data_IF_596878585166
#
_entry.id   IF_596878585166
#
_cell.length_a   1.000
_cell.length_b   1.000
_cell.length_c   1.000
_cell.angle_alpha   90.00
_cell.angle_beta   90.00
_cell.angle_gamma   90.00
#
_symmetry.space_group_name_H-M   'P 1'
#
loop_
_entity.id
_entity.type
_entity.pdbx_description
1 polymer ?
#
# COMPACT_ATOMS: atom_id res chain seq x y z
N UNK A 1 -8.64 8.31 -3.80
CA UNK A 1 -7.77 8.35 -2.75
C UNK A 1 -6.68 6.91 -3.17
N UNK A 2 -5.78 7.47 -4.02
CA UNK A 2 -4.53 7.00 -4.32
C UNK A 2 -3.37 6.14 -3.55
N UNK A 3 -3.14 7.84 -2.31
CA UNK A 3 -2.41 7.62 -1.49
C UNK A 3 -2.63 5.85 -0.76
N UNK A 4 -4.01 5.50 -0.35
CA UNK A 4 -4.11 4.19 0.50
C UNK A 4 -3.37 3.10 0.00
N UNK A 5 -2.64 3.08 -1.27
CA UNK A 5 -2.38 1.49 -1.45
C UNK A 5 -0.78 2.19 -1.99
N UNK A 6 -0.36 3.29 -1.95
CA UNK A 6 1.03 3.86 -1.54
C UNK A 6 1.69 2.76 -0.75
N UNK A 7 3.24 1.98 -0.59
CA UNK A 7 3.52 1.27 -0.19
C UNK A 7 4.81 2.44 0.48
N UNK A 8 4.48 3.00 2.42
CA UNK A 8 4.79 4.68 2.58
C UNK A 8 6.34 4.36 2.94
N UNK A 9 7.13 2.91 3.28
CA UNK A 9 8.14 2.98 4.00
C UNK A 9 9.37 2.41 2.96
N UNK A 10 10.77 2.19 3.80
CA UNK A 10 11.74 1.83 2.51
C UNK A 10 12.34 0.56 2.85
N UNK A 11 11.85 0.01 3.68
CA UNK A 11 12.18 -1.36 3.91
C UNK A 11 11.51 -2.47 2.60
N UNK A 12 10.14 -2.33 3.20
CA UNK A 12 9.42 -3.00 1.80
C UNK A 12 9.88 -2.39 0.39
N UNK A 13 9.49 -0.86 0.18
CA UNK A 13 10.13 -0.27 -0.83
C UNK A 13 11.45 -0.90 -1.78
N UNK A 14 12.41 -1.32 -0.61
CA UNK A 14 14.01 -1.71 -0.95
C UNK A 14 13.50 -3.37 -2.13
N UNK A 15 12.54 -3.92 -1.30
CA UNK A 15 11.50 -4.91 -1.76
C UNK A 15 10.34 -5.24 -2.83
N UNK A 16 10.24 -4.45 -3.83
CA UNK A 16 9.44 -4.08 -4.64
C UNK A 16 7.91 -4.31 -3.67
N UNK A 17 7.76 -3.26 -2.50
CA UNK A 17 6.79 -3.33 -2.53
C UNK A 17 6.24 -4.96 -1.01
N UNK A 18 6.40 -5.79 -1.50
CA UNK A 18 6.86 -6.67 -0.09
C UNK A 18 6.37 -6.73 1.09
N UNK A 19 5.80 -7.49 1.94
CA UNK A 19 5.07 -6.72 2.66
C UNK A 19 4.31 -7.55 4.08
N UNK A 20 3.39 -8.60 3.14
CA UNK A 20 2.52 -9.32 4.11
C UNK A 20 3.47 -10.17 4.97
N UNK A 21 4.34 -11.09 4.19
CA UNK A 21 5.10 -11.78 4.95
C UNK A 21 6.48 -11.62 5.67
N UNK A 22 6.49 -10.08 5.96
CA UNK A 22 7.98 -9.41 6.73
C UNK A 22 7.91 -9.95 7.99
N UNK A 23 9.41 -9.86 8.33
CA UNK A 23 8.75 -9.62 9.92
C UNK A 23 8.81 -8.68 10.71
N UNK A 24 8.02 -8.72 11.92
CA UNK A 24 7.09 -7.61 12.46
C UNK A 24 7.80 -6.17 12.97
N UNK A 25 7.98 -4.99 12.28
CA UNK A 25 8.10 -4.11 12.57
C UNK A 25 6.99 -2.70 12.65
N UNK A 26 7.30 -1.41 12.99
CA UNK A 26 5.91 -0.54 13.09
C UNK A 26 5.53 -0.43 11.89
N UNK A 27 6.25 -0.78 10.74
CA UNK A 27 5.51 -0.30 9.64
C UNK A 27 4.33 -1.35 8.90
N UNK A 28 4.77 -2.44 10.06
CA UNK A 28 3.12 -3.53 10.31
C UNK A 28 1.57 -3.30 10.00
N UNK A 29 1.22 -2.32 10.49
CA UNK A 29 0.37 -1.76 10.57
C UNK A 29 -0.67 -1.12 9.18
N UNK A 30 0.38 -1.05 7.88
CA UNK A 30 0.14 -0.97 6.71
C UNK A 30 -0.01 -1.96 5.99
N UNK A 31 0.95 -2.85 6.01
CA UNK A 31 1.51 -3.96 5.44
C UNK A 31 0.34 -5.14 5.70
N UNK A 32 0.47 -5.63 7.08
CA UNK A 32 -0.43 -6.70 7.74
C UNK A 32 -0.30 -6.54 9.50
N UNK A 33 -1.79 -6.02 9.05
CA UNK A 33 -2.72 -5.58 11.04
C UNK A 33 -1.85 -7.06 12.11
N UNK A 34 -2.11 -7.80 11.33
CA UNK A 34 -1.95 -9.25 12.30
C UNK A 34 -0.71 -9.22 12.89
N UNK A 35 0.46 -8.57 11.91
CA UNK A 35 1.87 -9.11 12.74
C UNK A 35 1.99 -8.45 13.75
N UNK A 36 1.28 -7.36 14.14
CA UNK A 36 1.36 -6.05 15.68
C UNK A 36 1.41 -7.40 16.66
N UNK A 37 0.64 -8.46 16.76
CA UNK A 37 0.82 -9.57 17.97
C UNK A 37 1.76 -9.93 18.00
N UNK A 38 2.53 -9.88 17.13
CA UNK A 38 4.82 -11.03 17.12
C UNK A 38 5.23 -9.58 17.10
N UNK A 39 5.01 -8.50 17.98
CA UNK A 39 5.61 -7.60 18.33
C UNK A 39 6.48 -7.82 19.70
N UNK A 40 6.09 -8.88 20.60
CA UNK A 40 6.41 -9.21 21.81
C UNK A 40 6.16 -8.39 22.79
N UNK A 41 5.56 -8.39 23.96
CA UNK A 41 5.49 -8.05 25.01
C UNK A 41 6.23 -6.98 25.70
N UNK A 42 5.83 -5.49 26.26
CA UNK A 42 6.93 -4.38 26.53
C UNK A 42 7.47 -4.07 25.42
N UNK A 43 7.79 -4.61 24.04
CA UNK A 43 8.58 -3.86 23.25
C UNK A 43 7.16 -2.94 22.52
N UNK A 44 8.02 -1.34 22.04
CA UNK A 44 7.31 -0.72 21.60
C UNK A 44 8.36 -0.07 20.11
N UNK A 45 7.84 -0.11 19.10
CA UNK A 45 8.57 0.61 17.99
C UNK A 45 8.07 1.60 17.11
N UNK A 46 8.62 3.02 17.16
CA UNK A 46 8.17 4.03 16.33
C UNK A 46 9.34 3.81 14.88
N UNK A 47 8.36 4.53 13.48
CA UNK A 47 9.01 4.65 12.43
C UNK A 47 8.63 6.44 11.77
N UNK A 48 8.82 6.96 11.34
CA UNK A 48 8.84 7.92 10.48
C UNK A 48 9.56 7.74 8.82
N UNK A 49 8.42 7.96 7.69
CA UNK A 49 8.77 7.29 6.63
C UNK A 49 8.48 9.10 5.49
N UNK A 50 9.30 9.40 4.79
CA UNK A 50 9.80 10.17 3.37
C UNK A 50 10.12 9.31 2.20
N UNK A 51 8.64 10.16 1.29
CA UNK A 51 8.94 9.68 -0.32
C UNK A 51 9.08 10.97 -0.99
N UNK A 52 9.83 11.38 -1.43
CA UNK A 52 9.60 12.35 -2.36
C UNK A 52 8.95 11.32 -3.72
N UNK A 53 7.46 11.97 -4.02
CA UNK A 53 6.71 10.88 -5.41
C UNK A 53 6.79 11.59 -6.27
N UNK A 54 7.10 11.28 -7.92
CA UNK A 54 6.51 11.69 -8.79
C UNK A 54 7.92 12.70 -8.83
N UNK A 55 9.12 13.20 -8.26
CA UNK A 55 9.98 14.09 -8.78
C UNK A 55 10.31 14.74 -9.43
N UNK A 56 10.67 13.82 -10.53
CA UNK A 56 10.66 14.16 -12.21
C UNK A 56 9.44 14.91 -12.80
N UNK A 57 8.47 15.09 -12.69
CA UNK A 57 6.76 15.22 -13.25
C UNK A 57 6.62 16.79 -12.38
N UNK A 58 6.74 16.40 -11.01
CA UNK A 58 6.26 17.48 -9.99
C UNK A 58 6.98 17.32 -8.79
N UNK A 59 7.71 18.54 -8.54
CA UNK A 59 9.29 18.33 -7.60
C UNK A 59 8.63 18.35 -5.97
N UNK A 60 7.35 18.99 -5.85
CA UNK A 60 6.56 19.45 -4.28
C UNK A 60 6.04 18.36 -3.96
N UNK A 61 5.62 17.11 -5.11
CA UNK A 61 4.87 15.76 -4.26
C UNK A 61 5.03 14.93 -3.58
N UNK A 62 4.62 14.86 -2.42
CA UNK A 62 5.28 14.21 -1.20
C UNK A 62 4.84 13.21 -0.31
N UNK A 63 5.11 11.52 0.02
CA UNK A 63 4.37 11.08 1.02
C UNK A 63 5.01 11.17 2.30
N UNK A 64 4.58 11.49 3.50
CA UNK A 64 5.12 11.36 4.86
C UNK A 64 4.30 10.21 5.71
N UNK A 65 4.96 9.29 6.29
CA UNK A 65 4.60 8.34 6.92
C UNK A 65 4.98 8.04 8.71
N UNK A 66 3.86 8.05 9.66
CA UNK A 66 4.54 8.23 10.70
C UNK A 66 3.60 6.97 11.65
N UNK A 67 4.48 5.76 12.36
CA UNK A 67 3.83 5.03 13.17
C UNK A 67 4.58 4.58 14.35
N UNK A 68 3.84 4.05 15.22
CA UNK A 68 4.19 3.15 16.47
C UNK A 68 3.27 1.97 16.14
N UNK A 69 3.83 0.96 16.74
CA UNK A 69 3.91 -0.53 17.05
C UNK A 69 4.04 -1.18 18.26
N UNK A 70 2.94 -1.63 19.72
CA UNK A 70 3.85 -2.18 20.77
C UNK A 70 2.69 -3.31 21.31
N UNK A 71 3.87 -4.09 21.73
CA UNK A 71 3.15 -5.12 22.44
C UNK A 71 2.14 -5.16 23.50
N UNK A 72 0.69 -5.60 23.53
CA UNK A 72 0.08 -5.32 24.62
C UNK A 72 0.00 -6.70 25.24
N UNK A 73 -0.32 -6.90 26.64
CA UNK A 73 -0.54 -8.54 27.32
C UNK A 73 0.34 -9.53 26.49
N UNK A 74 0.78 -10.85 26.72
CA UNK A 74 0.98 -11.80 26.32
C UNK A 74 0.82 -12.11 24.83
N UNK A 75 -0.21 -11.58 24.05
CA UNK A 75 -0.67 -12.13 22.95
C UNK A 75 -0.95 -11.03 21.63
N UNK A 76 -1.09 -10.09 22.72
CA UNK A 76 -1.68 -8.67 21.94
C UNK A 76 -0.66 -7.85 20.85
N UNK A 77 -1.20 -6.75 20.15
CA UNK A 77 -0.52 -6.05 19.43
C UNK A 77 -1.37 -4.42 19.28
N UNK A 78 -0.78 -3.55 19.18
CA UNK A 78 -1.53 -2.31 18.48
C UNK A 78 -0.51 -1.70 18.45
N UNK A 79 -1.56 -1.08 16.98
CA UNK A 79 -0.58 0.27 16.53
C UNK A 79 -1.09 1.38 15.93
N UNK A 80 -0.99 2.51 15.33
CA UNK A 80 -1.55 3.92 14.87
C UNK A 80 -0.19 4.26 14.20
N UNK A 81 -1.05 4.75 13.27
CA UNK A 81 -0.36 4.99 11.90
C UNK A 81 -0.45 6.90 11.83
N UNK A 82 -0.50 7.43 10.98
CA UNK A 82 -0.52 9.02 10.23
C UNK A 82 0.27 9.24 9.18
N UNK A 83 -0.71 9.09 7.91
CA UNK A 83 -0.16 8.58 6.32
C UNK A 83 -0.42 10.36 6.13
N UNK A 84 0.33 11.50 5.53
CA UNK A 84 0.08 12.45 4.77
C UNK A 84 0.75 12.85 3.30
N UNK A 85 0.19 13.32 2.57
CA UNK A 85 0.60 12.84 0.88
C UNK A 85 0.10 14.31 0.03
N UNK A 86 1.19 14.99 0.05
CA UNK A 86 1.16 16.38 -0.62
C UNK A 86 0.84 15.89 -2.09
N UNK A 87 0.01 16.67 -2.99
CA UNK A 87 -0.05 16.94 -4.31
C UNK A 87 0.97 17.94 -4.70
N UNK A 88 1.78 18.69 -4.40
CA UNK A 88 2.43 19.88 -4.60
C UNK A 88 1.47 20.91 -4.82
N UNK A 89 2.11 21.99 -5.56
CA UNK A 89 1.44 22.87 -5.69
C UNK A 89 0.45 22.94 -6.85
N UNK A 90 -0.69 23.83 -6.91
CA UNK A 90 -1.86 24.10 -8.08
C UNK A 90 -1.66 25.61 -8.18
N UNK A 91 -1.62 26.11 -9.22
CA UNK A 91 -2.22 27.51 -9.14
C UNK A 91 -3.86 27.35 -9.99
N UNK A 92 -4.34 28.19 -9.38
CA UNK A 92 -6.06 28.62 -10.39
C UNK A 92 -5.78 29.60 -11.13
N UNK A 93 -6.53 29.19 -12.55
CA UNK A 93 -6.72 30.17 -13.64
C UNK A 93 -7.81 30.00 -14.11
N UNK A 94 -8.51 31.30 -14.18
CA UNK A 94 -9.48 31.87 -14.92
C UNK A 94 -9.41 31.24 -16.35
N UNK A 95 -10.80 31.78 -16.94
CA UNK A 95 -11.07 31.74 -18.60
C UNK A 95 -10.37 32.42 -19.54
N UNK A 96 -9.40 33.50 -18.75
CA UNK A 96 -8.83 34.42 -19.52
C UNK A 96 -7.17 33.87 -18.83
N UNK A 97 -6.92 32.57 -18.02
CA UNK A 97 -5.98 32.54 -18.36
C UNK A 97 -4.90 33.06 -17.09
N UNK A 98 -5.74 34.52 -16.47
CA UNK A 98 -5.34 34.79 -14.86
C UNK A 98 -4.99 34.17 -13.67
N UNK A 99 -4.22 33.92 -12.90
CA UNK A 99 -3.95 33.70 -11.53
C UNK A 99 -5.09 34.10 -10.40
N UNK A 100 -5.97 32.94 -10.03
CA UNK A 100 -6.75 33.01 -8.98
C UNK A 100 -6.30 32.72 -7.76
N UNK A 101 -4.83 32.28 -7.72
CA UNK A 101 -4.17 32.22 -6.44
C UNK A 101 -3.96 30.34 -6.47
N UNK A 102 -2.72 30.32 -5.29
CA UNK A 102 -2.21 28.94 -5.29
C UNK A 102 -2.71 28.20 -4.39
N UNK A 103 -2.95 26.87 -4.61
CA UNK A 103 -3.68 25.84 -3.63
C UNK A 103 -2.54 24.32 -3.14
N UNK A 104 -2.40 23.95 -2.15
CA UNK A 104 -1.94 22.53 -2.16
C UNK A 104 -2.87 21.32 -1.72
N UNK A 105 -3.25 20.61 -2.49
CA UNK A 105 -4.05 19.38 -2.26
C UNK A 105 -3.40 18.51 -2.11
N UNK A 106 -4.12 17.56 -0.66
CA UNK A 106 -3.51 16.40 -0.26
C UNK A 106 -4.60 15.67 0.43
N UNK A 107 -3.86 14.52 0.71
CA UNK A 107 -4.84 13.71 0.96
C UNK A 107 -3.85 13.22 2.65
N UNK A 108 -4.94 12.50 3.41
CA UNK A 108 -4.15 11.89 4.80
C UNK A 108 -4.99 11.20 5.30
N UNK A 109 -4.52 10.12 6.13
CA UNK A 109 -4.74 9.20 7.14
C UNK A 109 -4.49 8.85 8.09
N UNK A 110 -5.44 9.06 9.30
CA UNK A 110 -5.03 8.36 10.75
C UNK A 110 -5.55 6.64 10.98
N UNK A 111 -5.21 5.59 11.09
CA UNK A 111 -5.36 4.31 11.26
C UNK A 111 -4.75 4.58 13.10
N UNK A 112 -5.75 3.20 13.34
CA UNK A 112 -5.16 2.82 14.65
C UNK A 112 -5.52 0.76 14.34
N UNK A 113 -4.80 0.05 14.73
CA UNK A 113 -4.84 -1.12 14.67
C UNK A 113 -4.64 -2.18 16.16
N UNK A 114 -5.34 -3.21 16.06
CA UNK A 114 -5.29 -4.31 17.10
C UNK A 114 -4.87 -5.43 16.33
N UNK A 115 -3.97 -6.23 16.95
CA UNK A 115 -4.09 -7.80 16.42
C UNK A 115 -3.48 -8.47 17.76
N UNK A 116 -4.39 -10.03 17.35
CA UNK A 116 -4.02 -11.26 18.63
C UNK A 116 -3.63 -12.39 18.15
N UNK A 117 -2.83 -12.83 18.43
CA UNK A 117 -2.37 -14.00 18.25
C UNK A 117 -3.59 -15.30 18.99
N UNK A 118 -3.98 -15.67 17.92
CA UNK A 118 -4.90 -16.95 18.01
C UNK A 118 -4.43 -18.12 18.26
N UNK A 119 -3.16 -18.74 17.73
CA UNK A 119 -2.36 -19.63 18.59
C UNK A 119 -0.88 -18.82 18.73
N UNK A 120 0.28 -20.32 19.25
CA UNK A 120 1.57 -19.80 18.83
C UNK A 120 1.98 -19.32 17.59
N UNK A 121 1.02 -20.33 16.32
CA UNK A 121 1.74 -19.90 14.96
C UNK A 121 0.73 -18.68 14.40
N UNK A 122 -0.66 -18.77 14.66
CA UNK A 122 -1.42 -17.59 14.12
C UNK A 122 -2.20 -16.48 14.24
N UNK A 123 -2.23 -15.21 13.74
CA UNK A 123 -2.55 -14.19 14.73
C UNK A 123 -3.71 -13.84 13.74
N UNK A 124 -4.61 -13.30 14.08
CA UNK A 124 -6.06 -12.16 13.48
C UNK A 124 -5.21 -10.93 13.83
N UNK A 125 -5.72 -9.73 13.01
CA UNK A 125 -5.50 -8.34 13.12
C UNK A 125 -6.73 -7.47 12.56
N UNK A 126 -7.29 -6.23 13.02
CA UNK A 126 -7.95 -5.27 12.34
C UNK A 126 -7.60 -4.20 12.64
N UNK A 127 -7.65 -3.55 11.65
CA UNK A 127 -7.76 -1.74 11.43
C UNK A 127 -9.00 -0.88 11.60
N UNK A 128 -8.58 0.55 11.95
CA UNK A 128 -9.62 1.01 11.77
C UNK A 128 -8.99 2.76 11.16
N UNK A 129 -9.37 3.02 10.07
CA UNK A 129 -9.17 4.14 9.24
C UNK A 129 -9.81 5.21 9.15
N UNK A 130 -9.50 6.09 9.28
CA UNK A 130 -10.32 7.48 8.95
C UNK A 130 -8.99 8.40 7.70
N UNK A 131 -9.86 8.90 6.59
CA UNK A 131 -8.84 9.17 5.70
C UNK A 131 -9.71 10.05 5.17
N UNK A 132 -9.04 11.70 4.48
CA UNK A 132 -9.55 12.65 4.14
C UNK A 132 -8.71 13.09 3.19
N UNK A 133 -9.61 13.76 2.13
CA UNK A 133 -8.51 13.76 0.79
C UNK A 133 -9.22 15.42 0.54
N UNK A 134 -8.56 16.47 0.31
CA UNK A 134 -8.65 17.67 0.19
C UNK A 134 -8.19 18.11 -1.66
N UNK A 135 -9.08 18.23 -2.12
CA UNK A 135 -8.58 18.12 -3.58
C UNK A 135 -8.23 19.64 -4.46
N UNK A 136 -9.08 20.46 -3.82
CA UNK A 136 -9.96 21.64 -4.22
C UNK A 136 -10.34 23.04 -3.85
N UNK A 137 -10.49 22.56 -2.84
CA UNK A 137 -10.38 23.61 -1.43
C UNK A 137 -11.70 24.27 -1.60
N UNK A 138 -12.72 23.67 -1.65
CA UNK A 138 -13.95 24.39 -2.52
C UNK A 138 -14.09 25.31 -3.64
N UNK A 139 -12.82 25.41 -4.31
CA UNK A 139 -13.17 25.71 -6.05
C UNK A 139 -15.01 25.24 -6.71
N UNK A 140 -15.01 25.88 -7.23
CA UNK A 140 -16.04 25.40 -8.33
C UNK A 140 -15.20 24.59 -9.57
N UNK A 141 -16.05 23.56 -9.71
CA UNK A 141 -15.67 22.83 -10.81
C UNK A 141 -16.54 22.25 -11.42
N UNK A 142 -16.16 22.14 -12.97
CA UNK A 142 -17.47 21.71 -13.60
C UNK A 142 -19.46 22.35 -13.12
N UNK A 143 -19.17 23.67 -12.74
CA UNK A 143 -20.08 24.51 -11.77
C UNK A 143 -20.64 23.87 -10.60
N UNK A 144 -20.23 22.93 -10.31
CA UNK A 144 -20.29 22.40 -8.63
C UNK A 144 -19.05 23.04 -7.69
N UNK A 145 -19.66 23.32 -6.31
CA UNK A 145 -18.80 22.92 -5.40
C UNK A 145 -17.88 22.14 -4.98
N UNK A 146 -16.71 22.34 -5.05
CA UNK A 146 -16.23 20.88 -4.17
C UNK A 146 -15.92 20.74 -2.94
N UNK A 147 -16.26 19.74 -2.28
CA UNK A 147 -15.74 19.38 -1.05
C UNK A 147 -14.37 18.78 -0.76
N UNK A 148 -14.11 18.53 0.75
CA UNK A 148 -12.80 17.77 1.38
C UNK A 148 -14.00 16.58 1.56
N UNK A 149 -13.54 15.43 0.38
CA UNK A 149 -13.54 13.85 0.69
C UNK A 149 -13.46 13.07 1.79
N UNK A 150 -14.14 12.86 2.07
CA UNK A 150 -14.11 12.40 3.78
C UNK A 150 -14.75 10.63 4.17
N UNK A 151 -13.78 9.80 4.49
CA UNK A 151 -14.39 7.77 4.20
C UNK A 151 -13.72 7.45 5.85
N UNK A 152 -14.44 6.04 6.46
CA UNK A 152 -14.30 5.77 7.50
C UNK A 152 -13.95 4.21 6.39
N UNK A 153 -12.47 3.58 6.76
CA UNK A 153 -12.35 2.13 6.27
C UNK A 153 -11.85 1.28 7.38
N UNK A 154 -12.08 -0.21 7.13
CA UNK A 154 -11.47 -1.04 7.70
C UNK A 154 -10.22 -1.92 7.02
N UNK A 155 -9.68 -2.37 7.35
CA UNK A 155 -8.90 -3.46 7.26
C UNK A 155 -9.10 -4.87 7.93
N UNK A 156 -9.15 -5.99 7.42
CA UNK A 156 -9.39 -7.51 8.36
C UNK A 156 -7.87 -8.32 7.85
N UNK A 157 -7.16 -8.87 8.46
CA UNK A 157 -5.75 -9.80 8.13
C UNK A 157 -5.35 -10.70 9.16
N UNK A 158 -4.61 -12.03 8.17
CA UNK A 158 -3.92 -12.79 9.37
C UNK A 158 -3.07 -13.17 8.80
N UNK A 159 -1.93 -13.60 9.93
CA UNK A 159 -0.55 -13.94 9.54
C UNK A 159 -0.01 -15.15 10.47
N UNK A 160 0.87 -15.70 9.54
CA UNK A 160 1.18 -16.99 10.38
C UNK A 160 2.58 -17.38 10.16
N UNK A 161 3.04 -17.43 11.08
CA UNK A 161 4.63 -17.50 11.58
C UNK A 161 5.17 -19.07 12.01
N UNK A 162 5.41 -19.87 11.03
CA UNK A 162 5.93 -21.03 11.25
C UNK A 162 6.73 -21.45 12.51
N UNK A 163 6.94 -22.25 12.83
CA UNK A 163 8.74 -22.88 13.96
C UNK A 163 9.40 -22.81 13.08
N UNK A 164 10.76 -22.33 13.27
CA UNK A 164 11.68 -22.59 13.08
C UNK A 164 12.67 -24.15 13.16
N UNK A 165 12.98 -24.61 12.08
CA UNK A 165 12.91 -26.06 11.91
C UNK A 165 14.83 -26.13 11.88
N UNK A 166 15.18 -26.89 11.48
CA UNK A 166 16.80 -27.34 11.37
C UNK A 166 16.93 -27.73 10.02
N UNK A 167 18.12 -27.42 9.46
CA UNK A 167 18.03 -27.78 7.74
C UNK A 167 19.66 -28.25 8.02
N UNK A 168 20.39 -28.75 6.95
CA UNK A 168 21.59 -29.45 7.00
C UNK A 168 22.68 -28.12 7.28
N UNK A 169 23.56 -28.75 7.93
CA UNK A 169 25.01 -27.99 8.33
C UNK A 169 24.43 -26.77 9.28
N UNK A 170 23.63 -26.89 10.08
CA UNK A 170 23.09 -25.92 11.46
C UNK A 170 22.48 -24.83 10.52
N UNK A 171 21.89 -24.54 9.76
CA UNK A 171 21.26 -23.56 9.33
C UNK A 171 19.42 -23.70 9.73
N UNK A 172 18.86 -22.93 10.02
CA UNK A 172 17.53 -23.16 10.43
C UNK A 172 16.68 -22.41 9.51
N UNK A 173 15.20 -22.95 9.18
CA UNK A 173 14.44 -22.76 8.13
C UNK A 173 13.22 -21.98 8.67
N UNK A 174 12.49 -21.12 8.37
CA UNK A 174 11.26 -20.70 8.56
C UNK A 174 10.21 -20.17 7.99
N UNK A 175 9.03 -21.09 7.82
CA UNK A 175 7.51 -20.06 6.82
C UNK A 175 7.06 -19.22 7.57
N UNK A 176 6.76 -17.83 6.69
CA UNK A 176 5.94 -17.08 6.69
C UNK A 176 4.80 -16.81 5.57
N UNK A 177 3.89 -16.03 6.15
CA UNK A 177 2.99 -15.70 5.23
C UNK A 177 2.05 -15.48 5.53
N UNK A 178 0.73 -14.68 5.09
CA UNK A 178 -0.24 -13.48 5.11
C UNK A 178 -1.33 -13.22 4.32
N UNK A 179 -2.63 -12.80 4.84
CA UNK A 179 -3.73 -12.29 3.86
C UNK A 179 -4.08 -11.13 4.72
N UNK A 180 -3.95 -10.05 3.48
CA UNK A 180 -5.19 -8.57 4.20
C UNK A 180 -5.96 -8.14 3.21
N UNK A 181 -7.28 -7.84 3.80
CA UNK A 181 -8.13 -6.96 2.90
C UNK A 181 -7.96 -5.74 3.21
N UNK A 182 -7.86 -5.30 2.52
CA UNK A 182 -7.26 -3.42 3.19
C UNK A 182 -8.49 -2.40 2.15
N UNK A 183 -8.51 -1.41 3.21
CA UNK A 183 -9.70 -0.35 2.09
C UNK A 183 -11.49 -0.71 2.49
N UNK A 184 -11.48 -1.42 3.28
CA UNK A 184 -13.28 -1.85 3.45
C UNK A 184 -13.49 -0.83 3.70
N UNK A 185 -13.87 -0.14 2.79
CA UNK A 185 -15.04 1.32 3.44
C UNK A 185 -15.98 1.97 2.52
N UNK A 186 -16.64 2.86 3.11
CA UNK A 186 -17.59 3.58 2.27
C UNK A 186 -16.96 4.55 1.01
N UNK A 187 -17.59 4.68 -0.15
CA UNK A 187 -17.30 5.46 -1.03
C UNK A 187 -17.04 6.84 -1.06
N UNK A 188 -16.52 7.89 -1.17
CA UNK A 188 -15.67 8.72 -1.38
C UNK A 188 -16.10 9.94 -2.25
N UNK A 189 -16.87 11.05 -1.87
CA UNK A 189 -17.11 12.27 -2.44
C UNK A 189 -16.70 13.65 -2.18
N UNK A 190 -16.62 14.05 -3.16
CA UNK A 190 -15.94 15.62 -3.20
C UNK A 190 -16.68 16.33 -3.85
N UNK A 191 -18.01 16.20 -4.08
CA UNK A 191 -19.25 17.34 -4.40
C UNK A 191 -20.51 16.90 -3.81
N UNK A 192 -21.94 17.17 -3.33
CA UNK A 192 -22.99 17.35 -2.57
C UNK A 192 -23.75 16.02 -3.96
N UNK A 193 -23.53 17.12 -5.03
CA UNK A 193 -24.73 16.04 -6.07
C UNK A 193 -23.42 14.90 -7.25
N UNK A 194 -22.21 15.06 -7.04
CA UNK A 194 -21.16 14.47 -7.51
C UNK A 194 -21.43 12.31 -7.33
N UNK A 195 -21.24 11.76 -8.58
CA UNK A 195 -20.69 10.34 -7.85
C UNK A 195 -19.96 10.28 -7.23
N UNK A 196 -20.47 8.98 -6.20
CA UNK A 196 -19.07 8.41 -5.20
C UNK A 196 -18.37 7.17 -5.92
N UNK A 197 -16.79 7.69 -5.63
CA UNK A 197 -15.85 7.02 -6.09
C UNK A 197 -15.86 5.84 -4.99
N UNK A 198 -15.21 4.62 -5.48
CA UNK A 198 -14.68 3.52 -4.64
C UNK A 198 -13.28 3.95 -4.23
N UNK A 199 -12.86 3.85 -3.07
CA UNK A 199 -11.38 3.81 -2.26
C UNK A 199 -10.94 2.65 -2.90
N UNK A 200 -9.61 2.05 -2.66
CA UNK A 200 -8.70 1.30 -3.28
C UNK A 200 -8.91 0.07 -2.58
N UNK A 201 -10.09 -0.41 -1.94
CA UNK A 201 -10.26 -2.03 -1.73
C UNK A 201 -8.90 -2.90 -2.32
N UNK A 202 -8.12 -3.28 -1.26
CA UNK A 202 -7.40 -4.56 -1.81
C UNK A 202 -7.44 -5.33 -0.79
N UNK A 203 -7.44 -6.90 -1.74
CA UNK A 203 -6.78 -8.18 -1.32
C UNK A 203 -4.87 -8.19 -1.56
N UNK A 204 -4.10 -8.52 -0.45
CA UNK A 204 -3.29 -8.88 -0.52
C UNK A 204 -3.01 -10.39 0.01
N UNK A 205 -2.27 -10.94 -0.65
CA UNK A 205 -1.85 -12.06 0.03
C UNK A 205 -0.48 -12.00 -0.08
N UNK A 206 0.25 -12.77 0.86
CA UNK A 206 2.41 -13.23 0.53
C UNK A 206 2.47 -14.22 1.24
N UNK A 207 3.61 -15.03 0.96
CA UNK A 207 4.12 -15.82 1.49
C UNK A 207 5.93 -15.94 1.54
N UNK A 208 6.20 -16.04 2.43
CA UNK A 208 7.77 -16.08 2.44
C UNK A 208 8.43 -17.11 3.74
N UNK A 209 10.16 -17.41 3.03
CA UNK A 209 11.32 -18.40 3.61
C UNK A 209 11.92 -17.73 4.44
N UNK A 210 12.30 -17.45 5.64
CA UNK A 210 13.41 -16.88 6.49
C UNK A 210 14.41 -18.10 6.51
N UNK A 211 15.43 -17.46 6.12
CA UNK A 211 16.81 -18.96 6.22
C UNK A 211 17.74 -17.81 6.59
N UNK A 212 18.49 -18.72 8.01
CA UNK A 212 19.18 -18.64 9.13
C UNK A 212 20.35 -19.24 8.50
N UNK A 213 21.33 -18.90 8.02
CA UNK A 213 22.27 -19.64 7.31
C UNK A 213 23.47 -19.74 8.52
N UNK A 214 23.85 -18.72 9.67
CA UNK A 214 24.70 -18.83 10.43
C UNK A 214 23.88 -18.05 11.47
N UNK A 215 25.11 -17.61 12.41
CA UNK A 215 24.67 -16.57 13.74
C UNK A 215 24.85 -15.09 12.91
N UNK A 216 25.24 -14.85 11.88
CA UNK A 216 25.27 -13.68 11.06
C UNK A 216 24.37 -13.25 10.04
N UNK A 217 24.64 -14.50 9.37
CA UNK A 217 24.04 -14.31 8.31
C UNK A 217 22.54 -14.53 8.07
N UNK A 218 21.87 -14.08 7.65
CA UNK A 218 20.03 -14.38 7.37
C UNK A 218 19.54 -14.09 6.20
N UNK A 219 18.86 -15.02 5.23
CA UNK A 219 18.33 -14.30 4.09
C UNK A 219 16.80 -14.54 4.15
N UNK A 220 15.68 -13.76 3.55
CA UNK A 220 14.57 -13.91 3.51
C UNK A 220 14.06 -13.58 1.83
N UNK A 221 13.50 -14.41 1.22
CA UNK A 221 13.07 -14.66 0.18
C UNK A 221 11.02 -14.35 0.24
N UNK A 222 10.43 -13.40 -0.48
CA UNK A 222 9.32 -13.25 -0.05
C UNK A 222 8.36 -12.88 -1.38
N UNK A 223 7.22 -13.37 -1.28
CA UNK A 223 6.34 -13.05 -2.38
C UNK A 223 4.91 -12.63 -2.09
N UNK A 224 4.43 -11.55 -2.70
CA UNK A 224 3.43 -10.70 -2.44
C UNK A 224 2.15 -10.64 -3.61
N UNK A 225 0.95 -11.32 -3.82
CA UNK A 225 0.78 -11.07 -4.80
C UNK A 225 -0.85 -9.76 -4.30
N UNK A 226 -1.12 -9.51 -5.69
CA UNK A 226 -2.35 -8.30 -4.83
C UNK A 226 -3.16 -7.83 -6.11
N UNK A 227 -4.46 -7.80 -5.46
CA UNK A 227 -5.81 -7.46 -6.46
C UNK A 227 -6.24 -6.52 -5.83
N UNK A 228 -6.60 -5.78 -6.69
CA UNK A 228 -7.88 -4.05 -6.40
C UNK A 228 -8.70 -5.10 -6.88
N UNK A 229 -10.00 -4.60 -5.46
CA UNK A 229 -11.33 -5.22 -5.24
C UNK A 229 -12.73 -4.15 -5.49
N UNK A 230 -12.14 -3.49 -7.20
CA UNK A 230 -13.16 -2.47 -6.87
C UNK A 230 -13.56 -3.03 -8.43
N UNK A 231 -14.84 -2.62 -8.98
CA UNK A 231 -15.57 -2.84 -10.16
C UNK A 231 -14.69 -2.28 -11.23
N UNK A 232 -14.15 -3.10 -12.17
CA UNK A 232 -13.61 -2.74 -13.67
C UNK A 232 -14.66 -1.86 -14.16
N UNK A 233 -14.12 -0.87 -14.75
CA UNK A 233 -14.61 -0.19 -15.45
C UNK A 233 -15.44 -0.37 -16.90
N UNK A 234 -16.59 -0.31 -16.85
CA UNK A 234 -17.24 -0.95 -18.31
C UNK A 234 -16.67 -0.49 -19.70
N UNK A 235 -16.88 -0.85 -20.87
CA UNK A 235 -16.66 -0.12 -22.06
C UNK A 235 -17.97 0.56 -21.93
N UNK A 236 -18.19 1.76 -23.02
CA UNK A 236 -19.35 2.40 -22.87
C UNK A 236 -19.04 3.26 -24.45
N UNK A 237 -20.46 3.21 -25.25
CA UNK A 237 -20.55 3.77 -26.08
C UNK A 237 -20.49 5.45 -26.48
N UNK A 238 -19.25 5.78 -26.07
CA UNK A 238 -19.24 7.31 -26.11
C UNK A 238 -19.40 7.96 -27.60
N UNK A 239 -19.22 7.13 -29.25
CA UNK A 239 -19.61 7.33 -30.30
C UNK A 239 -20.29 7.15 -30.48
N UNK A 240 -21.60 6.73 -29.46
CA UNK A 240 -22.84 6.71 -30.21
C UNK A 240 -23.11 5.89 -31.76
N UNK A 241 -22.11 4.90 -31.54
CA UNK A 241 -21.95 4.32 -32.94
C UNK A 241 -23.54 3.53 -33.26
N UNK A 242 -24.62 3.50 -32.90
CA UNK A 242 -25.99 3.14 -33.11
C UNK A 242 -26.84 4.17 -33.63
N UNK A 243 -26.36 5.75 -33.26
CA UNK A 243 -26.71 7.06 -33.38
C UNK A 243 -28.16 6.93 -32.66
N UNK A 244 -28.81 6.32 -31.66
CA UNK A 244 -29.69 6.51 -30.69
C UNK A 244 -29.79 7.68 -29.77
N UNK A 245 -28.49 8.28 -29.51
CA UNK A 245 -28.70 9.88 -28.41
C UNK A 245 -27.85 9.14 -27.43
N UNK A 246 -27.97 8.06 -26.49
CA UNK A 246 -27.15 7.28 -25.50
C UNK A 246 -25.45 7.33 -25.67
N UNK A 247 -24.91 8.00 -24.82
CA UNK A 247 -23.43 7.57 -25.09
C UNK A 247 -23.03 6.95 -24.04
N UNK A 248 -24.13 6.71 -22.92
CA UNK A 248 -23.70 5.76 -21.87
C UNK A 248 -24.09 4.67 -21.78
N UNK A 249 -24.05 3.91 -22.73
CA UNK A 249 -24.80 2.78 -23.12
C UNK A 249 -23.20 1.40 -22.87
N UNK A 250 -23.24 0.78 -21.68
CA UNK A 250 -22.19 -0.51 -21.79
C UNK A 250 -22.64 -1.10 -22.88
N UNK A 251 -21.37 -1.55 -23.92
CA UNK A 251 -21.16 -2.35 -24.93
C UNK A 251 -20.40 -3.48 -24.89
N UNK A 252 -19.55 -3.16 -23.15
CA UNK A 252 -18.88 -4.77 -22.66
C UNK A 252 -18.51 -4.63 -21.15
N UNK A 253 -18.73 -5.55 -20.19
CA UNK A 253 -18.74 -5.36 -19.18
C UNK A 253 -19.70 -5.14 -17.81
N UNK A 254 -19.77 -5.00 -16.86
CA UNK A 254 -21.28 -4.68 -16.27
C UNK A 254 -21.13 -3.27 -15.39
N UNK A 255 -22.50 -2.39 -15.29
CA UNK A 255 -22.71 -1.53 -14.38
C UNK A 255 -21.23 -1.34 -13.15
N UNK A 256 -20.72 -0.43 -12.94
CA UNK A 256 -19.67 0.10 -11.96
C UNK A 256 -20.03 1.01 -10.82
N UNK A 257 -21.05 1.18 -11.47
CA UNK A 257 -22.03 2.11 -10.34
C UNK A 257 -22.83 1.51 -8.93
N UNK A 258 -22.34 0.03 -8.24
CA UNK A 258 -22.87 -0.39 -7.56
C UNK A 258 -22.42 0.01 -6.01
N UNK A 259 -22.58 -1.15 -4.80
CA UNK A 259 -22.58 -0.64 -3.52
C UNK A 259 -20.92 -1.31 -3.33
N UNK A 260 -20.42 -1.38 -2.05
CA UNK A 260 -19.14 -1.01 -1.92
C UNK A 260 -18.93 -2.99 -1.88
N UNK A 261 -19.74 -3.61 -1.24
CA UNK A 261 -19.81 -5.40 -1.14
C UNK A 261 -20.03 -6.05 -2.54
N UNK A 262 -20.91 -5.47 -3.25
CA UNK A 262 -21.46 -5.71 -4.79
C UNK A 262 -20.19 -5.54 -5.10
N UNK A 263 -19.74 -4.43 -5.73
CA UNK A 263 -18.50 -4.30 -6.23
C UNK A 263 -16.74 -5.44 -5.85
N UNK A 264 -16.67 -5.39 -4.89
CA UNK A 264 -15.89 -6.69 -4.33
C UNK A 264 -16.60 -8.02 -4.76
N UNK A 265 -17.63 -7.99 -4.97
CA UNK A 265 -17.72 -9.24 -5.54
C UNK A 265 -17.57 -9.19 -7.27
N UNK A 266 -18.19 -7.95 -7.57
CA UNK A 266 -18.36 -8.29 -9.15
C UNK A 266 -16.91 -8.12 -9.61
N UNK A 267 -15.93 -7.27 -8.90
CA UNK A 267 -14.80 -7.61 -9.05
C UNK A 267 -13.59 -9.19 -9.63
N UNK A 268 -14.36 -10.06 -8.97
CA UNK A 268 -13.66 -11.26 -9.51
C UNK A 268 -14.72 -12.10 -10.68
N UNK A 269 -16.12 -11.37 -11.22
CA UNK A 269 -16.93 -11.68 -12.26
C UNK A 269 -16.07 -11.29 -13.36
N UNK A 270 -15.56 -12.15 -14.06
CA UNK A 270 -14.82 -12.33 -15.51
C UNK A 270 -15.90 -11.62 -16.43
N UNK A 271 -17.47 -11.57 -16.26
CA UNK A 271 -18.77 -11.82 -17.41
C UNK A 271 -18.81 -9.99 -16.98
N UNK A 272 -18.57 -9.41 -15.64
CA UNK A 272 -18.34 -7.79 -15.58
C UNK A 272 -17.30 -6.99 -15.84
N UNK A 273 -16.40 -8.09 -16.81
CA UNK A 273 -14.73 -7.28 -17.24
C UNK A 273 -14.98 -7.16 -19.13
N UNK A 274 -14.42 -5.83 -19.56
CA UNK A 274 -14.50 -6.27 -20.97
C UNK A 274 -13.69 -7.41 -21.85
N UNK A 275 -12.86 -7.82 -21.23
CA UNK A 275 -12.15 -8.75 -21.54
C UNK A 275 -12.33 -10.09 -20.89
N UNK A 276 -13.28 -9.96 -20.04
CA UNK A 276 -13.75 -11.43 -19.52
C UNK A 276 -12.33 -12.02 -18.52
N UNK A 277 -12.29 -13.50 -18.61
CA UNK A 277 -11.50 -13.89 -17.76
C UNK A 277 -10.01 -13.51 -17.72
N UNK A 278 -9.54 -12.99 -19.58
CA UNK A 278 -8.15 -12.59 -19.90
C UNK A 278 -7.64 -11.38 -18.89
N UNK A 279 -9.12 -10.31 -18.84
CA UNK A 279 -8.83 -8.95 -17.77
C UNK A 279 -8.97 -9.33 -16.72
N UNK A 280 -9.43 -10.37 -15.60
CA UNK A 280 -9.62 -10.72 -14.34
C UNK A 280 -8.00 -11.18 -14.36
N UNK A 281 -7.06 -11.78 -14.90
CA UNK A 281 -6.06 -12.12 -14.69
C UNK A 281 -4.81 -10.90 -14.61
N UNK A 282 -5.12 -9.85 -15.92
CA UNK A 282 -4.17 -9.08 -15.57
C UNK A 282 -4.56 -8.11 -15.13
N UNK A 283 -5.36 -8.06 -14.00
CA UNK A 283 -5.74 -7.18 -12.52
C UNK A 283 -4.73 -7.91 -11.39
N UNK A 284 -3.69 -8.84 -11.72
CA UNK A 284 -2.73 -8.94 -10.25
C UNK A 284 -1.90 -8.31 -10.50
N UNK A 285 -1.04 -7.81 -9.35
CA UNK A 285 0.17 -7.39 -9.07
C UNK A 285 0.62 -8.53 -8.50
N UNK A 286 2.69 -9.10 -9.00
CA UNK A 286 2.89 -9.53 -8.46
C UNK A 286 4.46 -9.06 -8.09
N UNK A 287 4.79 -8.70 -6.79
CA UNK A 287 6.33 -8.54 -6.40
C UNK A 287 6.87 -9.14 -5.32
N UNK A 288 7.84 -9.67 -5.81
CA UNK A 288 8.88 -11.02 -5.38
C UNK A 288 10.27 -10.12 -4.59
N UNK A 289 10.58 -9.61 -3.70
CA UNK A 289 11.58 -9.67 -2.67
C UNK A 289 12.72 -10.04 -1.88
N UNK A 290 13.73 -10.15 -1.52
CA UNK A 290 14.36 -10.26 -1.20
C UNK A 290 15.30 -10.02 -0.39
N UNK A 291 15.50 -9.95 1.14
CA UNK A 291 16.24 -9.16 2.51
C UNK A 291 17.45 -10.25 3.03
N UNK A 292 18.75 -9.53 2.94
CA UNK A 292 19.80 -10.68 3.26
C UNK A 292 20.23 -9.71 4.82
N UNK A 293 20.28 -10.01 5.86
CA UNK A 293 21.01 -9.42 6.83
C UNK A 293 22.16 -10.03 7.31
N UNK A 294 23.24 -8.96 7.45
CA UNK A 294 24.46 -9.42 8.74
C UNK A 294 24.67 -8.75 9.57
N UNK A 295 24.51 -9.73 10.61
CA UNK A 295 25.11 -9.35 12.38
C UNK A 295 24.03 -8.40 12.77
N UNK A 296 22.49 -8.70 12.22
CA UNK A 296 21.32 -7.72 12.31
C UNK A 296 21.78 -6.41 11.98
N UNK A 297 22.63 -6.16 12.19
CA UNK A 297 23.27 -4.92 11.88
C UNK A 297 22.79 -3.77 10.18
N UNK A 298 23.51 -4.67 9.18
CA UNK A 298 23.25 -4.51 8.06
C UNK A 298 22.48 -5.15 7.04
N UNK A 299 21.27 -4.79 6.33
CA UNK A 299 20.44 -5.33 5.48
C UNK A 299 20.90 -4.67 4.01
N UNK A 300 20.55 -5.45 2.75
CA UNK A 300 20.80 -5.47 0.93
C UNK A 300 19.97 -6.06 0.98
N UNK A 301 18.53 -5.46 -0.06
CA UNK A 301 17.30 -5.65 -0.26
C UNK A 301 17.49 -5.57 -1.97
N UNK A 302 16.83 -6.70 -2.46
CA UNK A 302 16.63 -6.56 -3.97
C UNK A 302 15.05 -6.77 -4.01
N UNK A 303 14.35 -6.30 -5.55
CA UNK A 303 13.17 -6.83 -5.81
C UNK A 303 12.43 -6.58 -6.91
N UNK A 304 11.36 -7.18 -7.57
CA UNK A 304 10.90 -6.84 -8.82
C UNK A 304 9.62 -6.64 -8.60
N UNK A 305 8.52 -6.10 -9.14
CA UNK A 305 7.23 -5.46 -9.30
C UNK A 305 6.74 -5.59 -10.77
N UNK A 306 6.01 -6.42 -10.71
CA UNK A 306 5.11 -6.99 -12.17
C UNK A 306 3.26 -6.34 -12.00
N UNK A 307 3.29 -5.59 -12.96
CA UNK A 307 1.97 -5.52 -13.30
C UNK A 307 1.21 -5.03 -14.36
N UNK A 308 0.27 -5.54 -15.25
CA UNK A 308 0.19 -5.32 -16.63
C UNK A 308 -0.19 -4.31 -17.11
N UNK A 309 0.70 -4.24 -18.34
CA UNK A 309 0.87 -3.10 -19.12
C UNK A 309 -0.72 -2.41 -19.54
N UNK A 310 -1.75 -2.94 -19.40
CA UNK A 310 -3.17 -2.54 -19.51
C UNK A 310 -3.96 -2.09 -18.03
N UNK A 311 -3.20 -1.98 -16.77
CA UNK A 311 -3.14 -1.65 -15.40
C UNK A 311 -2.78 -1.48 -14.65
N UNK A 312 -1.52 -0.37 -15.48
CA UNK A 312 -0.64 0.77 -14.56
C UNK A 312 0.58 0.70 -15.16
N UNK A 313 0.78 -0.45 -15.71
CA UNK A 313 2.57 -0.59 -16.33
C UNK A 313 3.60 -0.46 -15.02
N UNK A 314 3.18 -1.06 -14.08
CA UNK A 314 4.19 -0.79 -12.40
C UNK A 314 5.34 -1.73 -12.99
N UNK A 315 6.34 -1.75 -13.45
CA UNK A 315 7.19 -2.82 -14.02
C UNK A 315 8.52 -2.20 -13.45
N UNK A 316 8.71 -2.47 -12.11
CA UNK A 316 10.17 -1.98 -11.61
C UNK A 316 11.19 -3.04 -11.03
N UNK A 317 12.27 -2.93 -11.34
CA UNK A 317 13.56 -3.41 -10.05
C UNK A 317 13.55 -2.22 -9.01
N UNK A 318 14.06 -3.07 -7.51
CA UNK A 318 14.35 -1.87 -6.66
C UNK A 318 15.30 -2.33 -5.71
N UNK A 319 16.09 -1.30 -5.29
CA UNK A 319 17.12 -2.11 -4.30
C UNK A 319 17.02 -1.16 -2.93
N UNK A 320 17.49 -1.95 -2.27
CA UNK A 320 17.37 -1.30 -0.63
C UNK A 320 18.85 -1.57 0.46
N UNK A 321 18.66 -0.94 1.30
CA UNK A 321 20.00 -0.80 2.41
C UNK A 321 19.17 -0.55 3.78
N UNK A 322 19.60 -1.22 4.80
CA UNK A 322 19.11 -0.82 6.24
C UNK A 322 21.06 -0.88 6.63
N UNK A 323 20.25 -0.56 8.01
CA UNK A 323 21.36 0.03 9.12
C UNK A 323 20.29 0.14 10.63
N UNK A 324 21.38 -0.86 11.07
CA UNK A 324 20.61 -0.68 12.61
C UNK A 324 21.61 -0.47 13.45
N UNK A 325 21.44 0.12 14.42
CA UNK A 325 22.72 0.79 15.23
C UNK A 325 22.10 1.16 16.67
N UNK A 326 22.31 0.05 18.01
CA UNK A 326 21.55 0.47 19.28
C UNK A 326 19.99 0.58 18.97
N UNK A 327 19.44 1.70 18.81
CA UNK A 327 18.30 2.19 18.87
C UNK A 327 17.64 2.63 17.76
N UNK A 328 18.14 2.99 16.74
CA UNK A 328 18.17 3.62 15.83
C UNK A 328 18.39 2.87 14.44
N UNK A 329 17.38 2.50 13.64
CA UNK A 329 17.32 2.11 12.25
C UNK A 329 17.09 2.82 11.16
N UNK A 330 17.62 2.81 10.14
CA UNK A 330 17.72 3.87 8.61
C UNK A 330 17.49 2.55 7.94
N UNK A 331 16.68 2.75 6.67
CA UNK A 331 16.28 2.41 5.93
C UNK A 331 15.91 2.82 4.54
N UNK A 332 17.00 2.51 3.38
CA UNK A 332 17.03 3.14 2.21
C UNK A 332 16.17 3.01 1.19
N UNK A 333 15.68 3.33 -0.07
CA UNK A 333 15.26 2.66 -1.13
C UNK A 333 15.36 2.97 -2.77
N UNK A 334 15.43 2.25 -3.36
CA UNK A 334 15.21 3.03 -5.00
C UNK A 334 14.72 2.57 -6.12
N UNK A 335 14.25 2.68 -6.46
CA UNK A 335 13.44 2.07 -7.76
C UNK A 335 13.72 2.74 -9.35
N UNK A 336 14.02 1.46 -10.05
CA UNK A 336 14.62 1.31 -11.47
C UNK A 336 13.31 1.03 -12.34
N UNK A 337 12.76 1.53 -13.61
CA UNK A 337 12.12 0.87 -14.42
C UNK A 337 12.31 0.08 -14.86
N UNK A 338 11.90 -1.19 -15.20
CA UNK A 338 12.53 -2.41 -15.47
C UNK A 338 12.31 -2.48 -17.35
N UNK A 339 11.80 -1.43 -18.10
CA UNK A 339 11.25 -1.11 -19.25
C UNK A 339 11.78 0.83 -19.41
N UNK A 340 12.92 0.84 -20.10
CA UNK A 340 13.46 1.89 -20.11
C UNK A 340 13.08 2.79 -21.47
N UNK A 341 12.18 1.58 -22.25
CA UNK A 341 11.73 2.40 -23.78
C UNK A 341 10.36 2.97 -23.25
N UNK A 342 9.63 3.07 -22.31
CA UNK A 342 8.54 3.79 -21.78
C UNK A 342 8.89 4.67 -20.25
N UNK A 343 9.13 5.74 -20.20
CA UNK A 343 9.13 6.79 -19.19
C UNK A 343 8.04 6.49 -18.08
N UNK A 344 8.49 6.05 -16.86
CA UNK A 344 7.38 5.97 -15.72
C UNK A 344 7.46 6.98 -14.35
N UNK A 345 6.60 7.27 -14.82
CA UNK A 345 6.44 8.70 -13.27
C UNK A 345 7.34 8.26 -12.26
N UNK A 346 7.10 6.81 -12.05
CA UNK A 346 7.61 6.78 -10.58
C UNK A 346 9.49 6.32 -10.81
N UNK A 347 9.81 6.34 -11.96
CA UNK A 347 11.46 6.37 -12.02
C UNK A 347 12.22 6.91 -10.69
N UNK A 348 13.07 6.50 -10.13
CA UNK A 348 13.75 7.08 -9.72
C UNK A 348 13.48 7.80 -8.62
N UNK A 349 12.20 6.95 -7.90
CA UNK A 349 11.72 7.21 -6.33
C UNK A 349 12.48 6.81 -5.67
N UNK A 350 12.91 7.40 -4.42
CA UNK A 350 13.83 7.25 -3.72
C UNK A 350 12.55 7.20 -2.02
N UNK A 351 13.04 6.44 -1.25
CA UNK A 351 12.51 5.92 -0.08
C UNK A 351 13.37 6.24 1.33
N UNK A 352 13.02 7.12 2.14
CA UNK A 352 14.10 7.10 3.59
C UNK A 352 13.23 6.42 4.81
N UNK A 353 13.72 5.70 5.83
CA UNK A 353 12.90 5.29 7.17
C UNK A 353 13.59 5.08 7.89
N UNK A 354 13.50 6.06 8.89
CA UNK A 354 13.84 5.79 10.22
C UNK A 354 13.32 5.10 11.39
N UNK A 355 13.61 3.84 12.11
CA UNK A 355 13.03 3.44 13.10
C UNK A 355 13.93 3.42 14.29
N UNK A 356 12.81 3.45 15.47
CA UNK A 356 13.51 3.41 16.79
C UNK A 356 12.99 2.69 17.83
N UNK A 357 13.66 1.67 18.61
CA UNK A 357 13.21 0.89 19.56
C UNK A 357 13.11 1.87 20.47
N UNK A 358 11.76 1.95 20.81
CA UNK A 358 11.14 2.62 22.46
C UNK A 358 11.62 2.18 23.50
N UNK A 359 12.33 0.93 23.64
CA UNK A 359 12.59 0.28 25.11
C UNK A 359 13.37 0.55 25.62
N UNK A 360 14.18 0.37 24.87
CA UNK A 360 15.63 1.26 25.44
C UNK A 360 15.57 2.45 26.09
N UNK A 361 14.54 3.60 25.82
CA UNK A 361 14.51 4.53 26.11
C UNK A 361 13.47 4.57 27.32
N UNK A 362 12.57 3.85 27.67
CA UNK A 362 11.96 3.81 28.63
C UNK A 362 12.62 3.43 29.99
N UNK A 363 13.74 2.71 29.86
CA UNK A 363 14.45 1.63 30.83
C UNK A 363 14.99 3.04 31.91
#
# INVERSE_FOLDING_TARGET
MPMLNIGPDARSGGMANVGVGLSPDANAIFWNPAKLAFVGKGTTYGGLSYTPWLRRLVPDVELMFANVAAGVGERGGIGASLRYFSLGEITFRNEQGEEQGTYRPYEMSLDVAYALQLSDHFSGGVSLRYALSDLAQGQVVGGQLTKVGQTVATDVSMFYQGDEFSMQDGQRGQWVGGLTLSNIGAKIRYSESGAADFIPTNLRGGAGFNWTLDKYNRVSILTDVNKLLVPTQPTRDLLDADNDGDRTEIIAGKDDNVGVIAGIIQSWDPSAKPDGFKELMREFMVNVGTEYWYNEQFAVRAGYQHEDVTKGNRRFFTMGFGIRYNLIGLDFAYLFPADQTVRSPLENTIRFSALVDLNQIMK
#
